data_IF_105931853600
#
_entry.id   IF_105931853600
#
_cell.length_a   1.000
_cell.length_b   1.000
_cell.length_c   1.000
_cell.angle_alpha   90.00
_cell.angle_beta   90.00
_cell.angle_gamma   90.00
#
_symmetry.space_group_name_H-M   'P 1'
#
loop_
_entity.id
_entity.type
_entity.pdbx_description
1 polymer ?
#
# COMPACT_ATOMS: atom_id res chain seq x y z
N UNK A 1 -24.01 -12.93 -14.62
CA UNK A 1 -22.91 -12.53 -14.39
C UNK A 1 -21.82 -12.88 -13.44
N UNK A 2 -20.78 -13.27 -13.88
CA UNK A 2 -19.62 -13.62 -13.77
C UNK A 2 -19.06 -13.02 -12.80
N UNK A 3 -18.47 -13.37 -11.57
CA UNK A 3 -17.54 -12.91 -10.11
C UNK A 3 -16.04 -13.04 -10.01
N UNK A 4 -15.30 -12.70 -9.90
CA UNK A 4 -13.88 -12.70 -9.80
C UNK A 4 -13.75 -12.44 -8.72
N UNK A 5 -13.17 -13.39 -7.40
CA UNK A 5 -13.08 -12.68 -5.99
C UNK A 5 -11.21 -13.04 -5.98
N UNK A 6 -10.49 -12.12 -5.19
CA UNK A 6 -8.76 -12.44 -5.35
C UNK A 6 -8.68 -11.92 -4.08
N UNK A 7 -7.99 -12.92 -3.36
CA UNK A 7 -7.25 -12.93 -2.31
C UNK A 7 -5.96 -13.09 -1.94
N UNK A 8 -5.43 -11.88 -1.24
CA UNK A 8 -3.68 -11.66 -1.79
C UNK A 8 -3.48 -11.53 0.18
N UNK A 9 -2.48 -11.86 0.44
CA UNK A 9 -1.95 -11.76 1.91
C UNK A 9 -1.27 -9.98 2.20
N UNK A 10 -1.78 -9.12 2.92
CA UNK A 10 -1.21 -7.62 2.73
C UNK A 10 0.24 -7.69 2.73
N UNK A 11 1.60 -8.99 2.89
CA UNK A 11 2.40 -9.37 2.64
C UNK A 11 2.94 -8.87 1.35
N UNK A 12 1.89 -9.02 0.75
CA UNK A 12 2.19 -9.18 -1.26
C UNK A 12 1.61 -8.11 -1.73
N UNK A 13 0.15 -7.98 -1.48
CA UNK A 13 -0.32 -6.54 -1.69
C UNK A 13 -0.88 -5.10 -0.56
N UNK A 14 -0.13 -4.10 -0.65
CA UNK A 14 -0.50 -3.06 -0.41
C UNK A 14 -1.70 -1.98 -0.89
N UNK A 15 -2.07 -1.20 -0.70
CA UNK A 15 -3.36 -0.60 -1.69
C UNK A 15 -2.34 -0.28 -2.32
N UNK A 16 -1.44 0.18 -2.63
CA UNK A 16 -0.69 0.29 -4.39
C UNK A 16 -0.30 -0.78 -4.64
N UNK A 17 0.32 -1.48 -4.85
CA UNK A 17 0.32 -2.69 -5.05
C UNK A 17 -1.03 -3.87 -5.64
N UNK A 18 -2.43 -3.49 -5.13
CA UNK A 18 -3.70 -3.47 -5.41
C UNK A 18 -3.75 -2.85 -7.23
N UNK A 19 -3.36 -1.73 -7.23
CA UNK A 19 -3.19 -0.51 -8.30
C UNK A 19 -2.46 -1.83 -8.88
N UNK A 20 -1.51 -1.77 -8.91
CA UNK A 20 -0.19 -2.16 -10.16
C UNK A 20 -0.58 -3.69 -10.31
N UNK A 21 -1.41 -4.41 -9.93
CA UNK A 21 -1.47 -5.78 -9.97
C UNK A 21 -3.02 -5.98 -10.79
N UNK A 22 -4.22 -4.51 -10.59
CA UNK A 22 -5.42 -4.77 -11.04
C UNK A 22 -4.75 -4.77 -12.21
N UNK A 23 -3.86 -3.73 -12.90
CA UNK A 23 -3.32 -2.78 -14.01
C UNK A 23 -2.68 -3.74 -15.01
N UNK A 24 -2.32 -4.59 -14.76
CA UNK A 24 -1.48 -5.81 -15.00
C UNK A 24 -2.20 -6.59 -15.20
N UNK A 25 -3.21 -7.73 -14.57
CA UNK A 25 -4.26 -8.41 -14.83
C UNK A 25 -5.37 -7.77 -15.76
N UNK A 26 -5.65 -6.59 -15.50
CA UNK A 26 -6.83 -6.00 -17.06
C UNK A 26 -5.93 -6.20 -18.48
N UNK A 27 -4.08 -5.67 -18.52
CA UNK A 27 -3.68 -5.33 -19.42
C UNK A 27 -2.87 -6.75 -20.57
N UNK A 28 -3.16 -8.36 -19.62
CA UNK A 28 -3.05 -9.66 -20.14
C UNK A 28 -3.83 -10.01 -20.11
N UNK A 29 -5.01 -9.96 -19.69
CA UNK A 29 -6.60 -10.08 -19.83
C UNK A 29 -6.47 -9.88 -21.07
N UNK A 30 -7.00 -8.46 -21.48
CA UNK A 30 -6.86 -7.68 -22.66
C UNK A 30 -6.05 -8.47 -24.03
N UNK A 31 -4.92 -8.55 -23.75
CA UNK A 31 -3.74 -9.62 -24.65
C UNK A 31 -4.53 -10.80 -25.35
N UNK A 32 -4.54 -11.26 -23.96
CA UNK A 32 -5.17 -12.77 -24.34
C UNK A 32 -6.34 -12.96 -25.04
N UNK A 33 -7.46 -11.50 -25.08
CA UNK A 33 -8.43 -11.96 -25.74
C UNK A 33 -8.77 -11.01 -26.86
N UNK A 34 -7.00 -10.60 -27.16
CA UNK A 34 -6.88 -10.13 -28.53
C UNK A 34 -5.84 -10.99 -29.41
N UNK A 35 -5.18 -12.40 -28.68
CA UNK A 35 -4.56 -13.28 -29.35
C UNK A 35 -3.62 -12.16 -29.36
N UNK A 36 -2.61 -11.52 -28.38
CA UNK A 36 -1.74 -10.41 -28.36
C UNK A 36 -0.38 -11.38 -27.10
N UNK A 37 0.38 -11.29 -27.47
CA UNK A 37 1.51 -11.03 -26.90
C UNK A 37 1.05 -10.80 -25.40
N UNK A 38 1.77 -11.63 -24.23
CA UNK A 38 1.31 -11.05 -22.97
C UNK A 38 2.86 -9.81 -22.30
N UNK A 39 2.11 -8.42 -22.01
CA UNK A 39 2.68 -7.39 -21.77
C UNK A 39 3.91 -8.30 -20.54
N UNK A 40 5.08 -7.29 -20.77
CA UNK A 40 6.04 -7.49 -19.69
C UNK A 40 5.57 -6.92 -18.04
N UNK A 41 5.69 -8.17 -17.35
CA UNK A 41 5.07 -7.87 -15.86
C UNK A 41 6.27 -7.01 -15.51
N UNK A 42 5.96 -5.70 -14.71
CA UNK A 42 6.77 -5.23 -13.25
C UNK A 42 7.20 -6.26 -12.51
N UNK A 43 6.90 -7.34 -12.38
CA UNK A 43 7.57 -8.19 -10.76
C UNK A 43 8.43 -8.64 -11.63
N UNK A 44 9.49 -9.02 -11.23
CA UNK A 44 10.88 -9.99 -11.26
C UNK A 44 10.27 -10.96 -10.56
N UNK A 45 11.50 -12.09 -10.54
CA UNK A 45 11.04 -13.28 -10.12
C UNK A 45 11.83 -13.34 -8.36
N UNK A 46 11.58 -14.29 -8.30
CA UNK A 46 11.99 -14.01 -6.40
C UNK A 46 13.33 -14.68 -6.57
N UNK A 47 14.45 -15.23 -7.41
CA UNK A 47 15.75 -15.25 -7.24
C UNK A 47 16.36 -13.79 -7.65
N UNK A 48 16.11 -13.30 -8.75
CA UNK A 48 16.38 -11.59 -8.83
C UNK A 48 16.30 -10.67 -7.56
N UNK A 49 14.93 -11.01 -6.87
CA UNK A 49 14.60 -10.44 -5.44
C UNK A 49 15.72 -10.46 -4.40
N UNK A 50 15.96 -11.50 -4.42
CA UNK A 50 16.87 -12.53 -3.21
C UNK A 50 18.10 -12.12 -3.67
N UNK A 51 19.00 -12.13 -4.99
CA UNK A 51 19.88 -11.76 -5.23
C UNK A 51 20.28 -9.85 -4.78
N UNK A 52 19.63 -9.08 -5.26
CA UNK A 52 19.14 -7.87 -5.16
C UNK A 52 19.07 -7.55 -3.78
N UNK A 53 18.35 -8.19 -2.89
CA UNK A 53 18.62 -8.44 -0.84
C UNK A 53 19.93 -8.03 -0.70
N UNK A 54 20.87 -9.00 -1.92
CA UNK A 54 22.11 -8.98 -1.12
C UNK A 54 23.43 -8.16 -1.74
N UNK A 55 22.98 -6.97 -2.13
CA UNK A 55 23.54 -6.12 -2.75
C UNK A 55 23.59 -5.30 -1.88
N UNK A 56 25.04 -4.76 -2.05
CA UNK A 56 25.81 -3.95 -1.35
C UNK A 56 25.07 -2.35 -1.05
N UNK A 57 24.55 -1.77 -2.08
CA UNK A 57 23.90 -0.62 -2.48
C UNK A 57 22.37 -0.93 -1.40
N UNK A 58 21.80 -2.18 -1.46
CA UNK A 58 20.85 -2.30 -0.44
C UNK A 58 20.51 -2.20 1.09
N UNK A 59 21.56 -3.53 1.14
CA UNK A 59 22.29 -3.42 2.70
C UNK A 59 22.68 -2.12 3.26
N UNK A 60 23.42 -1.06 2.75
CA UNK A 60 23.67 -0.14 2.72
C UNK A 60 22.10 0.96 3.47
N UNK A 61 21.54 0.35 2.73
CA UNK A 61 19.81 1.72 2.49
C UNK A 61 19.49 0.92 3.89
N UNK A 62 19.39 -0.28 4.05
CA UNK A 62 19.10 -1.23 5.13
C UNK A 62 19.36 -0.44 6.48
N UNK A 63 21.07 -0.18 6.30
CA UNK A 63 21.95 0.10 7.56
C UNK A 63 21.79 1.50 7.96
N UNK A 64 21.12 2.51 7.08
CA UNK A 64 20.97 3.65 7.22
C UNK A 64 19.12 4.11 7.45
N UNK A 65 19.06 3.01 7.12
CA UNK A 65 17.27 3.40 7.67
C UNK A 65 17.37 2.53 9.32
N UNK A 66 17.95 1.90 9.36
CA UNK A 66 18.17 1.34 11.14
C UNK A 66 18.55 2.52 11.84
N UNK A 67 20.10 3.18 11.55
CA UNK A 67 19.98 3.95 12.47
C UNK A 67 19.12 5.28 12.61
N UNK A 68 18.44 5.84 11.31
CA UNK A 68 17.36 6.96 11.58
C UNK A 68 15.92 6.17 12.42
N UNK A 69 15.37 5.05 12.52
CA UNK A 69 14.46 4.67 13.36
C UNK A 69 15.61 4.31 14.54
N UNK A 70 16.71 4.24 15.07
CA UNK A 70 17.35 4.11 16.25
C UNK A 70 17.11 5.54 16.97
N UNK A 71 17.54 6.71 16.20
CA UNK A 71 17.50 7.68 16.07
C UNK A 71 15.94 7.96 16.57
N UNK A 72 15.39 8.09 15.62
CA UNK A 72 13.64 8.52 15.96
C UNK A 72 13.36 7.86 17.64
N UNK A 73 14.05 6.83 17.68
CA UNK A 73 13.23 5.88 19.06
C UNK A 73 13.74 6.72 20.46
N UNK A 74 15.32 6.86 20.34
CA UNK A 74 16.06 7.43 21.03
C UNK A 74 15.40 9.09 21.36
N UNK A 75 14.81 9.43 20.58
CA UNK A 75 14.05 11.01 20.87
C UNK A 75 12.52 11.27 20.72
N UNK A 76 12.29 10.19 21.06
CA UNK A 76 10.67 9.64 21.29
C UNK A 76 10.25 10.44 22.71
N UNK A 77 9.73 11.39 22.56
CA UNK A 77 9.39 12.25 23.55
C UNK A 77 8.22 11.34 24.42
N UNK A 78 7.28 12.17 25.19
CA UNK A 78 6.00 11.83 26.05
C UNK A 78 5.08 11.28 24.99
N UNK A 79 4.66 9.88 24.68
CA UNK A 79 3.63 9.71 24.22
C UNK A 79 2.05 10.20 24.66
N UNK A 80 1.50 10.74 23.49
CA UNK A 80 0.44 11.16 24.18
C UNK A 80 -0.51 10.66 23.03
N UNK A 81 -1.68 10.03 23.83
CA UNK A 81 -2.68 9.14 22.94
C UNK A 81 -3.57 10.56 22.86
N UNK A 82 -4.10 10.70 21.39
CA UNK A 82 -5.10 11.33 21.33
C UNK A 82 -6.52 10.77 21.78
N UNK A 83 -7.12 9.55 21.81
CA UNK A 83 -8.04 8.39 22.00
C UNK A 83 -7.89 7.61 23.70
N UNK A 84 -9.11 8.07 23.86
CA UNK A 84 -9.34 7.47 25.39
C UNK A 84 -9.79 6.11 24.99
N UNK A 85 -10.20 5.93 24.02
CA UNK A 85 -10.77 4.54 23.34
C UNK A 85 -10.26 3.28 24.12
N UNK A 86 -11.01 2.51 25.31
CA UNK A 86 -10.43 1.47 25.53
C UNK A 86 -10.87 0.28 24.96
N UNK A 87 -11.37 0.02 23.40
CA UNK A 87 -11.68 -0.77 22.59
C UNK A 87 -11.15 -2.22 22.67
N UNK A 88 -11.65 -3.12 23.16
CA UNK A 88 -10.66 -4.51 22.67
C UNK A 88 -10.04 -4.70 21.09
N UNK A 89 -8.79 -4.99 20.64
CA UNK A 89 -8.33 -5.12 19.69
C UNK A 89 -8.92 -6.35 18.83
N UNK A 90 -9.37 -7.38 19.48
CA UNK A 90 -9.63 -8.69 19.35
C UNK A 90 -11.19 -8.19 19.07
N UNK A 91 -11.82 -7.15 18.97
CA UNK A 91 -13.27 -7.16 18.56
C UNK A 91 -13.25 -7.30 17.48
N UNK A 92 -14.48 -7.97 16.53
CA UNK A 92 -14.81 -8.03 15.76
C UNK A 92 -15.12 -6.31 14.58
N UNK A 93 -13.68 -6.21 13.85
CA UNK A 93 -13.94 -5.18 12.93
C UNK A 93 -15.39 -4.37 12.83
N UNK A 94 -16.03 -3.62 12.96
CA UNK A 94 -17.43 -3.33 12.14
C UNK A 94 -16.93 -2.27 10.92
N UNK A 95 -17.12 -2.22 9.91
CA UNK A 95 -16.83 -1.02 8.92
C UNK A 95 -18.37 -0.45 8.21
N UNK A 96 -18.18 0.68 8.74
CA UNK A 96 -19.26 1.17 8.50
C UNK A 96 -18.73 1.99 6.92
N UNK A 97 -19.47 2.64 6.01
CA UNK A 97 -19.39 3.58 4.87
C UNK A 97 -20.34 4.28 4.95
N UNK A 98 -19.78 5.63 4.92
CA UNK A 98 -20.35 6.99 4.06
C UNK A 98 -19.97 7.79 3.21
N UNK A 99 -21.01 7.69 2.00
CA UNK A 99 -20.43 8.83 0.97
C UNK A 99 -20.31 10.05 1.37
N UNK A 100 -19.27 10.93 0.64
CA UNK A 100 -19.87 12.45 0.26
C UNK A 100 -20.03 12.77 -0.78
N UNK A 101 -20.92 13.57 -0.23
CA UNK A 101 -21.60 14.48 -1.67
C UNK A 101 -20.11 15.26 -2.42
N UNK A 102 -20.77 15.58 -3.84
CA UNK A 102 -20.09 16.39 -4.60
C UNK A 102 -19.41 17.36 -3.81
N UNK A 103 -20.61 18.22 -3.61
CA UNK A 103 -20.30 19.51 -2.38
C UNK A 103 -18.78 19.53 -1.65
N UNK A 104 -19.53 18.08 -0.59
CA UNK A 104 -18.52 18.00 0.65
C UNK A 104 -17.24 17.42 -0.04
N UNK A 105 -17.01 17.27 -0.49
CA UNK A 105 -15.77 16.60 -0.97
C UNK A 105 -14.63 17.77 -1.70
N UNK A 106 -15.68 18.60 -2.75
CA UNK A 106 -14.85 19.86 -3.17
C UNK A 106 -14.41 20.94 -2.26
N UNK A 107 -15.19 21.12 -1.37
CA UNK A 107 -15.63 21.92 0.59
C UNK A 107 -13.81 21.03 0.91
N UNK A 108 -13.76 20.27 0.92
CA UNK A 108 -12.69 19.26 1.94
C UNK A 108 -11.23 19.66 0.93
N UNK A 109 -11.24 19.71 -0.43
CA UNK A 109 -9.91 19.68 -1.67
C UNK A 109 -9.75 21.04 -1.30
N UNK A 110 -10.62 22.17 -0.96
CA UNK A 110 -10.39 23.40 -1.34
C UNK A 110 -9.53 24.08 -0.10
N UNK A 111 -10.50 23.72 1.29
CA UNK A 111 -9.67 23.81 2.34
C UNK A 111 -8.40 23.23 2.22
N UNK A 112 -8.02 22.01 1.87
CA UNK A 112 -6.46 21.34 2.37
C UNK A 112 -5.27 21.68 0.97
N UNK A 113 -5.71 22.74 0.17
CA UNK A 113 -4.87 23.08 -0.50
C UNK A 113 -4.55 25.22 0.05
N UNK A 114 -5.66 25.09 1.16
CA UNK A 114 -5.10 26.45 1.66
C UNK A 114 -3.62 26.51 2.29
N UNK A 115 -3.96 25.55 3.20
CA UNK A 115 -2.66 24.93 4.11
C UNK A 115 -1.37 24.53 3.41
N UNK A 116 -1.31 24.52 1.95
CA UNK A 116 0.38 24.64 1.11
C UNK A 116 0.66 26.50 1.01
#
# INVERSE_FOLDING_TARGET
>A
QDYLMILAHHLLLDGYGFGLFSQALSRSYNALMKNKTLPNLRFSDQQTLLEAQQQTAYLATVDSARETLNQWLDDIGEVHSFSDSKADVTTVNKRTSQKFTRTQWQTIQSAASLIN
#
